data_IF_577704126283
#
_entry.id   IF_577704126283
#
_cell.length_a   1.000
_cell.length_b   1.000
_cell.length_c   1.000
_cell.angle_alpha   90.00
_cell.angle_beta   90.00
_cell.angle_gamma   90.00
#
_symmetry.space_group_name_H-M   'P 1'
#
loop_
_entity.id
_entity.type
_entity.pdbx_description
1 polymer ?
#
# COMPACT_ATOMS: atom_id res chain seq x y z
N UNK A 1 -10.13 22.33 -20.45
CA UNK A 1 -10.08 23.91 -21.08
C UNK A 1 -9.41 24.67 -21.76
N UNK A 2 -9.00 24.45 -23.24
CA UNK A 2 -7.58 25.29 -23.77
C UNK A 2 -7.79 27.00 -24.03
N UNK A 3 -6.95 27.69 -23.76
CA UNK A 3 -7.48 29.09 -23.59
C UNK A 3 -7.28 29.67 -25.27
N UNK A 4 -7.95 30.45 -25.72
CA UNK A 4 -7.83 31.30 -27.28
C UNK A 4 -6.66 31.38 -27.61
N UNK A 5 -6.05 31.51 -28.67
CA UNK A 5 -4.76 32.34 -29.06
C UNK A 5 -4.98 33.98 -28.45
N UNK A 6 -3.93 34.27 -28.45
CA UNK A 6 -3.72 35.79 -27.95
C UNK A 6 -4.58 36.08 -26.78
N UNK A 7 -4.98 35.46 -25.77
CA UNK A 7 -5.86 35.81 -24.81
C UNK A 7 -5.43 35.90 -23.16
N UNK A 8 -4.10 36.00 -23.91
CA UNK A 8 -2.79 36.47 -22.35
C UNK A 8 -2.32 37.80 -23.19
N UNK A 9 -3.04 39.04 -22.32
CA UNK A 9 -2.56 40.82 -22.65
C UNK A 9 -1.48 40.94 -22.36
N UNK A 10 -0.58 40.34 -20.93
CA UNK A 10 -0.21 40.68 -20.11
C UNK A 10 0.53 39.82 -18.77
N UNK A 11 1.50 39.87 -18.04
CA UNK A 11 1.91 39.23 -17.19
C UNK A 11 0.56 38.99 -15.84
N UNK A 12 -0.11 39.62 -15.47
CA UNK A 12 -1.33 39.82 -14.76
C UNK A 12 -2.40 38.61 -15.14
N UNK A 13 -2.35 38.92 -16.66
CA UNK A 13 -3.80 38.23 -16.93
C UNK A 13 -3.04 36.46 -17.21
N UNK A 14 -1.83 36.29 -17.76
CA UNK A 14 -1.25 34.95 -17.27
C UNK A 14 -0.94 34.85 -16.07
N UNK A 15 -0.77 35.12 -15.14
CA UNK A 15 -0.98 34.77 -13.65
C UNK A 15 -2.35 34.59 -13.51
N UNK A 16 -3.42 35.10 -13.63
CA UNK A 16 -4.54 34.64 -13.31
C UNK A 16 -5.16 33.73 -13.47
N UNK A 17 -4.96 33.82 -15.38
CA UNK A 17 -5.25 32.48 -16.15
C UNK A 17 -4.55 31.13 -15.86
N UNK A 18 -3.07 31.00 -15.37
CA UNK A 18 -2.12 30.16 -14.75
C UNK A 18 -2.90 29.32 -13.39
N UNK A 19 -2.96 30.61 -12.59
CA UNK A 19 -3.68 30.33 -11.47
C UNK A 19 -5.29 29.50 -11.65
N UNK A 20 -6.25 30.04 -12.42
CA UNK A 20 -7.32 29.33 -12.73
C UNK A 20 -7.50 27.80 -13.37
N UNK A 21 -6.16 27.81 -14.30
CA UNK A 21 -6.07 26.78 -14.92
C UNK A 21 -5.60 25.49 -13.92
N UNK A 22 -4.73 26.12 -12.95
CA UNK A 22 -3.90 25.43 -12.10
C UNK A 22 -5.07 24.92 -10.82
N UNK A 23 -5.85 25.63 -10.38
CA UNK A 23 -6.55 25.49 -9.44
C UNK A 23 -8.12 25.10 -10.11
N UNK A 24 -8.20 24.91 -11.03
CA UNK A 24 -9.40 24.38 -12.11
C UNK A 24 -9.01 22.70 -12.22
N UNK A 25 -7.52 22.44 -12.27
CA UNK A 25 -7.53 20.90 -12.14
C UNK A 25 -8.05 20.58 -10.68
N UNK A 26 -8.70 20.02 -10.80
CA UNK A 26 -9.88 19.31 -9.65
C UNK A 26 -9.10 18.32 -9.44
N UNK A 27 -8.25 18.17 -8.37
CA UNK A 27 -7.86 17.33 -7.47
C UNK A 27 -9.21 16.46 -6.83
N UNK A 28 -9.24 15.74 -7.69
CA UNK A 28 -10.72 14.80 -7.13
C UNK A 28 -10.17 14.53 -5.57
N UNK A 29 -10.63 15.18 -4.43
CA UNK A 29 -10.10 15.40 -3.47
C UNK A 29 -10.17 13.41 -3.10
N UNK A 30 -9.50 12.58 -3.07
CA UNK A 30 -9.14 11.27 -2.61
C UNK A 30 -9.11 11.63 -1.02
N UNK A 31 -10.45 10.63 -0.29
CA UNK A 31 -10.61 10.62 0.75
C UNK A 31 -10.35 9.60 1.20
N UNK A 32 -10.13 9.46 2.71
CA UNK A 32 -9.59 8.13 3.50
C UNK A 32 -10.58 7.01 3.02
N UNK A 33 -12.12 6.94 2.60
CA UNK A 33 -13.16 6.22 2.00
C UNK A 33 -12.39 5.24 0.76
N UNK A 34 -11.75 5.99 0.04
CA UNK A 34 -11.27 5.64 -1.35
C UNK A 34 -9.99 4.39 -1.36
N UNK A 35 -9.80 4.30 -0.22
CA UNK A 35 -8.42 3.35 0.01
C UNK A 35 -9.13 1.78 -0.16
N UNK A 36 -10.41 2.08 0.56
CA UNK A 36 -11.19 1.07 0.52
C UNK A 36 -11.11 0.06 -1.06
N UNK A 37 -11.28 0.59 -1.77
CA UNK A 37 -10.83 -0.18 -3.32
C UNK A 37 -9.55 -0.49 -3.83
N UNK A 38 -8.83 -0.34 -2.77
CA UNK A 38 -7.25 -1.15 -2.86
C UNK A 38 -7.46 -2.21 -2.53
N UNK A 39 -7.23 -2.90 -2.94
CA UNK A 39 -6.99 -4.69 -2.72
C UNK A 39 -5.69 -5.02 -3.49
N UNK A 40 -5.38 -6.21 -2.41
CA UNK A 40 -4.39 -6.68 -2.56
C UNK A 40 -4.39 -7.83 -3.94
N UNK A 41 -3.65 -7.56 -4.79
CA UNK A 41 -4.50 -8.77 -6.23
C UNK A 41 -3.03 -10.06 -6.09
N UNK A 42 -3.61 -11.23 -6.56
CA UNK A 42 -3.76 -12.37 -6.71
C UNK A 42 -2.21 -13.03 -6.58
N UNK A 43 -1.60 -12.22 -7.42
CA UNK A 43 0.19 -12.53 -7.46
C UNK A 43 0.87 -11.18 -6.95
N UNK A 44 0.22 -10.36 -6.31
CA UNK A 44 0.99 -9.03 -5.92
C UNK A 44 0.94 -9.59 -4.30
N UNK A 45 2.54 -9.46 -3.97
CA UNK A 45 3.18 -9.97 -2.57
C UNK A 45 2.74 -8.54 -1.57
N UNK A 46 2.62 -8.93 -0.49
CA UNK A 46 2.68 -7.79 0.71
C UNK A 46 3.25 -7.10 1.06
N UNK A 47 4.68 -7.04 0.41
CA UNK A 47 5.48 -5.84 0.48
C UNK A 47 4.71 -4.85 -1.34
N UNK A 48 4.42 -5.30 -1.98
CA UNK A 48 4.00 -4.51 -3.05
C UNK A 48 2.67 -4.32 -2.86
N UNK A 49 2.26 -4.94 -2.48
CA UNK A 49 0.41 -4.13 -1.65
C UNK A 49 0.57 -3.14 -0.65
N UNK A 50 1.79 -3.07 0.48
CA UNK A 50 2.01 -1.74 1.20
C UNK A 50 2.34 -1.02 0.34
N UNK A 51 2.92 -0.61 -0.65
CA UNK A 51 4.09 -0.07 -1.36
C UNK A 51 2.73 0.58 -2.25
N UNK A 52 1.82 0.04 -2.44
CA UNK A 52 0.74 1.11 -3.60
C UNK A 52 -0.26 1.31 -2.56
N UNK A 53 -0.41 0.49 -1.41
CA UNK A 53 -1.65 1.20 0.03
C UNK A 53 -0.56 2.80 0.17
N UNK A 54 0.52 2.42 0.55
CA UNK A 54 1.24 3.75 1.19
C UNK A 54 1.30 4.77 0.07
N UNK A 55 1.37 4.91 -1.05
CA UNK A 55 1.28 5.81 -1.65
C UNK A 55 -0.05 6.73 -2.25
N UNK A 56 -0.70 5.80 -1.86
CA UNK A 56 -2.07 5.87 -2.20
C UNK A 56 -2.93 6.62 -0.79
N UNK A 57 -2.21 6.50 1.02
CA UNK A 57 -2.65 7.05 1.85
C UNK A 57 -1.74 8.64 1.86
N UNK A 58 -0.24 9.31 0.51
CA UNK A 58 0.20 10.38 1.15
C UNK A 58 -0.91 11.27 0.05
N UNK A 59 -1.98 10.70 -0.86
CA UNK A 59 -2.75 11.31 -1.49
C UNK A 59 -3.84 11.98 -1.15
N UNK A 60 -4.65 11.39 -0.08
CA UNK A 60 -5.33 11.53 0.68
C UNK A 60 -5.60 13.17 1.69
N UNK A 61 -6.42 13.75 1.51
CA UNK A 61 -6.89 14.94 1.38
C UNK A 61 -7.31 15.29 3.15
N UNK A 62 -7.73 14.49 3.70
CA UNK A 62 -8.26 13.71 5.45
C UNK A 62 -7.99 12.58 6.00
N UNK A 63 -6.70 12.70 6.08
CA UNK A 63 -5.84 11.24 6.69
C UNK A 63 -6.47 11.29 8.47
N UNK A 64 -6.91 9.80 8.62
CA UNK A 64 -7.69 9.06 9.41
C UNK A 64 -7.02 7.88 9.68
N UNK A 65 -6.22 7.96 10.54
CA UNK A 65 -5.24 6.59 10.76
C UNK A 65 -6.25 5.23 11.11
N UNK A 66 -7.66 5.32 11.40
CA UNK A 66 -8.29 4.00 12.05
C UNK A 66 -8.62 3.64 10.65
N UNK A 67 -8.99 4.72 9.77
CA UNK A 67 -10.18 4.31 8.56
C UNK A 67 -8.74 3.20 7.42
N UNK A 68 -7.74 4.23 7.30
CA UNK A 68 -6.60 3.65 6.87
C UNK A 68 -5.94 1.92 7.40
N UNK A 69 -5.80 1.63 8.44
CA UNK A 69 -6.14 0.45 9.15
C UNK A 69 -7.15 -0.21 8.45
N UNK A 70 -8.47 0.15 8.67
CA UNK A 70 -9.53 -0.89 7.93
C UNK A 70 -9.26 -1.11 6.94
N UNK A 71 -9.22 -0.17 6.06
CA UNK A 71 -9.31 0.38 4.59
C UNK A 71 -7.90 -1.48 4.07
N UNK A 72 -6.58 -0.78 4.85
CA UNK A 72 -5.79 -2.15 4.70
C UNK A 72 -6.22 -3.46 4.89
N UNK A 73 -7.01 -3.51 6.10
CA UNK A 73 -7.44 -4.96 6.60
C UNK A 73 -8.41 -6.13 5.46
N UNK A 74 -9.06 -4.79 4.80
CA UNK A 74 -10.14 -5.06 4.05
C UNK A 74 -9.34 -5.42 2.63
N UNK A 75 -8.93 -4.49 2.28
CA UNK A 75 -7.64 -4.82 0.60
C UNK A 75 -7.02 -6.52 1.19
N UNK A 76 -6.81 -7.07 2.54
CA UNK A 76 -5.52 -7.83 2.54
C UNK A 76 -6.00 -9.23 1.88
N UNK A 77 -5.56 -9.80 1.49
CA UNK A 77 -5.14 -11.32 0.48
C UNK A 77 -4.55 -11.94 1.77
N UNK A 78 -3.58 -11.74 2.18
CA UNK A 78 -2.44 -12.67 3.21
C UNK A 78 -3.47 -13.45 4.40
N UNK A 79 -4.15 -14.06 4.40
CA UNK A 79 -4.18 -14.86 5.36
C UNK A 79 -4.07 -14.46 6.83
N UNK A 80 -2.75 -15.04 6.73
CA UNK A 80 -1.98 -15.43 8.17
C UNK A 80 -1.40 -13.65 8.78
N UNK A 81 -1.25 -12.94 7.50
CA UNK A 81 -0.55 -11.99 8.09
C UNK A 81 -2.11 -11.15 8.75
N UNK A 82 -3.57 -10.66 7.47
CA UNK A 82 -4.59 -10.52 7.98
C UNK A 82 -5.00 -11.07 9.71
N UNK A 83 -5.33 -12.78 10.19
CA UNK A 83 -5.04 -13.01 11.04
C UNK A 83 -4.04 -12.72 12.28
N UNK A 84 -3.16 -12.79 11.99
CA UNK A 84 -2.21 -11.88 13.39
C UNK A 84 -2.58 -10.40 13.26
N UNK A 85 -3.32 -9.63 12.49
CA UNK A 85 -3.72 -8.21 13.00
C UNK A 85 -4.52 -8.06 13.67
N UNK A 86 -5.75 -9.32 13.33
CA UNK A 86 -7.59 -9.39 13.92
C UNK A 86 -6.62 -9.75 15.25
N UNK A 87 -5.57 -10.88 15.79
CA UNK A 87 -5.10 -11.20 16.81
C UNK A 87 -4.40 -10.34 17.57
N UNK A 88 -3.66 -9.30 17.37
CA UNK A 88 -3.10 -7.73 17.39
C UNK A 88 -3.28 -6.95 17.03
N UNK A 89 -4.39 -5.92 17.10
CA UNK A 89 -4.51 -4.82 16.59
C UNK A 89 -3.60 -3.87 16.13
N UNK A 90 -3.37 -3.06 15.25
CA UNK A 90 -2.49 -2.11 14.52
C UNK A 90 -3.69 -0.93 14.96
N UNK A 91 -2.65 0.32 15.55
CA UNK A 91 -3.65 1.29 15.73
C UNK A 91 -3.11 2.83 14.40
N UNK A 92 -2.13 2.54 14.10
CA UNK A 92 -1.23 3.28 13.23
C UNK A 92 -0.95 2.31 11.61
N UNK A 93 -1.06 2.99 10.57
CA UNK A 93 -0.06 2.74 9.34
C UNK A 93 1.28 2.53 9.67
N UNK A 94 2.10 2.77 10.48
CA UNK A 94 3.29 2.73 10.86
C UNK A 94 3.95 1.47 11.83
N UNK A 95 2.92 0.94 12.58
CA UNK A 95 2.82 0.09 12.79
C UNK A 95 2.54 -0.83 12.34
N UNK A 96 1.61 -1.12 10.89
CA UNK A 96 1.62 -2.12 9.91
C UNK A 96 2.75 -1.96 9.15
N UNK A 97 3.32 -0.91 8.69
CA UNK A 97 4.53 -1.14 7.79
C UNK A 97 5.69 -2.17 8.72
N UNK A 98 6.18 -1.61 10.23
CA UNK A 98 7.14 -2.06 10.75
C UNK A 98 6.76 -3.96 11.09
N UNK A 99 5.04 -3.93 11.00
CA UNK A 99 4.90 -5.78 11.15
C UNK A 99 5.09 -6.65 9.89
N UNK A 100 4.54 -5.60 8.62
CA UNK A 100 4.63 -6.33 7.29
C UNK A 100 6.37 -6.55 7.34
N UNK A 101 7.40 -5.63 7.51
CA UNK A 101 8.62 -6.02 7.59
C UNK A 101 9.54 -7.11 8.29
N UNK A 102 8.82 -6.75 9.76
CA UNK A 102 8.61 -8.09 10.32
C UNK A 102 8.62 -9.81 10.02
N UNK A 103 7.51 -9.48 9.29
CA UNK A 103 6.53 -10.67 8.92
C UNK A 103 7.31 -11.26 8.17
N UNK A 104 7.94 -10.46 6.74
CA UNK A 104 8.83 -11.33 5.51
C UNK A 104 9.96 -11.48 5.63
N UNK A 105 10.64 -11.26 7.20
CA UNK A 105 11.93 -11.22 7.46
C UNK A 105 11.81 -12.49 8.17
N UNK A 106 10.55 -12.78 9.08
CA UNK A 106 10.35 -14.37 9.18
C UNK A 106 10.15 -15.04 8.56
N UNK A 107 9.40 -15.12 7.46
CA UNK A 107 9.52 -15.86 6.46
C UNK A 107 10.40 -16.75 6.02
N UNK A 108 11.59 -15.38 5.47
CA UNK A 108 12.73 -15.97 4.77
C UNK A 108 13.30 -17.06 6.04
N UNK A 109 13.46 -16.72 7.09
CA UNK A 109 14.14 -17.36 8.24
C UNK A 109 13.54 -18.45 8.00
N UNK A 110 11.94 -19.07 8.69
CA UNK A 110 11.47 -19.97 7.92
C UNK A 110 12.07 -20.90 6.84
N UNK A 111 11.97 -20.18 5.60
CA UNK A 111 11.95 -21.18 4.51
C UNK A 111 13.39 -21.33 4.30
N UNK A 112 14.35 -21.16 4.87
CA UNK A 112 15.64 -21.15 5.07
C UNK A 112 15.98 -22.68 5.95
N UNK A 113 15.08 -22.63 7.08
CA UNK A 113 15.16 -23.64 8.21
C UNK A 113 14.61 -24.41 7.21
N UNK A 114 13.37 -24.82 6.56
CA UNK A 114 12.87 -26.30 6.09
C UNK A 114 13.90 -26.27 4.79
N UNK A 115 14.65 -25.45 4.09
CA UNK A 115 15.50 -25.58 2.67
C UNK A 115 16.77 -26.56 3.49
N UNK A 116 17.03 -26.10 4.90
CA UNK A 116 18.21 -27.15 5.58
C UNK A 116 17.66 -28.55 5.98
N UNK A 117 16.08 -28.06 6.37
CA UNK A 117 16.11 -29.71 7.11
C UNK A 117 15.41 -30.79 5.72
N UNK A 118 15.23 -30.24 4.81
CA UNK A 118 14.95 -31.14 3.56
C UNK A 118 16.22 -31.57 3.19
N UNK A 119 17.55 -30.87 3.20
CA UNK A 119 19.00 -31.45 3.09
C UNK A 119 19.16 -32.37 3.73
N UNK A 120 19.09 -32.88 5.25
CA UNK A 120 19.21 -33.28 6.15
C UNK A 120 18.94 -34.56 6.36
N UNK A 121 17.39 -35.11 5.48
CA UNK A 121 16.67 -36.65 5.65
C UNK A 121 17.98 -37.77 5.11
N UNK A 122 18.54 -37.99 5.72
CA UNK A 122 19.57 -39.45 5.36
C UNK A 122 18.17 -40.35 4.46
N UNK A 123 18.47 -40.81 3.20
CA UNK A 123 18.37 -41.78 2.42
C UNK A 123 18.64 -43.18 3.48
N UNK A 124 17.92 -43.65 4.61
CA UNK A 124 17.82 -44.65 5.04
C UNK A 124 16.98 -45.65 4.48
N UNK A 125 17.54 -45.93 3.16
CA UNK A 125 17.09 -46.96 2.23
C UNK A 125 18.00 -48.35 2.37
N UNK A 126 18.23 -48.71 4.19
CA UNK A 126 18.28 -50.19 4.11
C UNK A 126 17.56 -51.37 4.66
N UNK A 127 16.95 -52.02 3.84
CA UNK A 127 16.77 -53.57 3.75
C UNK A 127 15.64 -53.95 5.00
N UNK A 128 14.57 -55.16 4.88
CA UNK A 128 15.51 -56.64 4.47
C UNK A 128 15.53 -57.12 2.57
#
# INVERSE_FOLDING_TARGET
>A
MNLPRNSITGYEDFHRKFINQLSGSKHVRVTATTLFGIHQGHNENLSEYLARFSEATIKVSNPNHEIFVAAFQNGLNARHFNESLAQKPADTMQEIMKRVECYIKGEEINAEKRSRDSREKPQDSRSP
#
